data_IF_975025623062
#
_entry.id   IF_975025623062
#
_cell.length_a   1.000
_cell.length_b   1.000
_cell.length_c   1.000
_cell.angle_alpha   90.00
_cell.angle_beta   90.00
_cell.angle_gamma   90.00
#
_symmetry.space_group_name_H-M   'P 1'
#
loop_
_entity.id
_entity.type
_entity.pdbx_description
1 polymer ?
#
# COMPACT_ATOMS: atom_id res chain seq x y z
N UNK A 1 64.43 7.26 19.80
CA UNK A 1 63.38 7.11 20.80
C UNK A 1 62.18 7.95 20.31
N UNK A 2 62.04 9.23 19.90
CA UNK A 2 61.00 10.19 20.11
C UNK A 2 60.30 9.70 18.91
N UNK A 3 61.05 9.41 17.50
CA UNK A 3 59.83 8.96 16.17
C UNK A 3 58.95 7.66 16.66
N UNK A 4 59.51 6.54 17.47
CA UNK A 4 58.65 5.53 17.62
C UNK A 4 57.59 5.51 19.00
N UNK A 5 57.65 6.18 19.57
CA UNK A 5 56.42 7.33 20.25
C UNK A 5 55.40 7.74 19.32
N UNK A 6 55.81 8.54 19.15
CA UNK A 6 55.15 9.63 17.56
C UNK A 6 54.34 8.26 16.59
N UNK A 7 54.65 7.22 16.22
CA UNK A 7 54.33 6.65 15.73
C UNK A 7 53.40 5.45 16.28
N UNK A 8 53.31 5.05 17.87
CA UNK A 8 52.74 4.83 18.22
C UNK A 8 51.13 4.81 18.43
N UNK A 9 51.43 6.13 18.58
CA UNK A 9 50.04 7.51 19.42
C UNK A 9 49.66 7.94 17.89
N UNK A 10 49.78 7.93 16.82
CA UNK A 10 49.15 8.28 15.61
C UNK A 10 48.46 7.10 15.17
N UNK A 11 48.92 5.22 15.52
CA UNK A 11 48.07 4.37 15.26
C UNK A 11 46.91 4.22 16.19
N UNK A 12 47.83 4.58 17.52
CA UNK A 12 46.22 4.85 18.84
C UNK A 12 45.39 5.17 18.32
N UNK A 13 45.49 6.67 17.72
CA UNK A 13 44.56 7.81 17.46
C UNK A 13 43.78 7.19 15.95
N UNK A 14 44.42 6.59 14.66
CA UNK A 14 44.05 5.62 13.92
C UNK A 14 43.02 4.82 14.26
N UNK A 15 43.46 3.88 14.56
CA UNK A 15 42.36 2.58 15.77
C UNK A 15 41.62 3.21 16.85
N UNK A 16 41.23 4.48 17.29
CA UNK A 16 40.38 5.14 17.58
C UNK A 16 39.19 5.65 17.04
N UNK A 17 39.80 6.06 15.47
CA UNK A 17 39.01 6.40 14.53
C UNK A 17 38.46 5.18 13.88
N UNK A 18 38.99 4.45 13.74
CA UNK A 18 38.40 2.45 13.09
C UNK A 18 37.54 2.12 14.69
N UNK A 19 37.73 2.81 15.72
CA UNK A 19 36.84 1.85 17.07
C UNK A 19 35.03 2.59 16.98
N UNK A 20 34.34 1.58 16.03
CA UNK A 20 33.42 1.80 16.14
C UNK A 20 32.21 2.50 16.00
N UNK A 21 32.18 3.20 14.49
CA UNK A 21 31.24 3.92 14.83
C UNK A 21 29.88 2.83 14.23
N UNK A 22 29.40 2.35 15.87
CA UNK A 22 28.35 1.91 15.99
C UNK A 22 27.37 2.41 14.99
N UNK A 23 26.91 1.28 13.90
CA UNK A 23 26.41 1.42 12.90
C UNK A 23 24.93 1.93 13.53
N UNK A 24 24.56 3.44 13.61
CA UNK A 24 23.16 4.25 13.98
C UNK A 24 22.02 2.92 14.02
N UNK A 25 21.85 2.00 14.91
CA UNK A 25 20.89 1.22 14.80
C UNK A 25 19.31 1.93 14.59
N UNK A 26 19.20 1.58 12.97
CA UNK A 26 17.47 2.38 12.48
C UNK A 26 16.26 1.52 13.71
N UNK A 27 15.76 1.66 13.31
CA UNK A 27 14.50 1.51 13.83
C UNK A 27 14.14 0.55 12.63
N UNK A 28 13.93 -0.96 13.38
CA UNK A 28 13.75 -2.16 12.41
C UNK A 28 12.23 -2.44 12.22
N UNK A 29 11.64 -2.23 11.30
CA UNK A 29 10.65 -2.88 10.96
C UNK A 29 9.88 -3.95 11.63
N UNK A 30 8.85 -3.94 12.29
CA UNK A 30 8.43 -5.24 12.95
C UNK A 30 7.47 -5.02 13.78
N UNK A 31 7.50 -6.00 14.71
CA UNK A 31 6.70 -5.97 16.01
C UNK A 31 7.03 -6.61 17.11
N UNK A 32 7.17 -5.77 17.79
CA UNK A 32 8.14 -5.97 19.41
C UNK A 32 7.05 -5.95 20.51
N UNK A 33 7.57 -7.56 21.68
CA UNK A 33 6.61 -7.26 22.71
C UNK A 33 6.84 -6.74 24.10
N UNK A 34 6.70 -5.87 24.66
CA UNK A 34 7.19 -5.64 26.24
C UNK A 34 6.34 -6.86 26.98
N UNK A 35 7.07 -7.22 27.58
CA UNK A 35 6.55 -8.34 28.88
C UNK A 35 6.70 -8.04 30.22
N UNK A 36 5.78 -8.46 30.97
CA UNK A 36 6.02 -8.50 32.62
C UNK A 36 6.66 -9.44 32.80
N UNK A 37 7.07 -9.43 34.87
CA UNK A 37 7.92 -10.19 34.97
C UNK A 37 7.41 -12.32 34.81
N UNK A 38 6.33 -12.11 34.97
CA UNK A 38 5.62 -13.38 34.86
C UNK A 38 5.36 -13.85 33.06
N UNK A 39 6.27 -13.22 32.27
CA UNK A 39 6.14 -13.18 31.09
C UNK A 39 4.74 -12.94 29.87
N UNK A 40 4.25 -12.23 30.59
CA UNK A 40 3.01 -11.83 29.65
C UNK A 40 3.01 -10.84 28.93
N UNK A 41 2.41 -10.93 27.63
CA UNK A 41 2.61 -9.29 27.30
C UNK A 41 1.72 -8.35 27.26
N UNK A 42 2.39 -7.05 27.74
CA UNK A 42 1.58 -6.11 28.41
C UNK A 42 1.59 -5.01 27.68
N UNK A 43 2.33 -4.71 26.80
CA UNK A 43 2.31 -4.19 25.41
C UNK A 43 3.00 -3.92 24.12
N UNK A 44 2.41 -3.97 23.42
CA UNK A 44 3.23 -3.92 21.53
C UNK A 44 3.38 -2.79 21.20
N UNK A 45 4.68 -2.76 20.38
CA UNK A 45 5.13 -1.75 19.57
C UNK A 45 5.18 -2.16 17.86
N UNK A 46 4.76 -1.41 17.15
CA UNK A 46 4.77 -1.65 15.74
C UNK A 46 5.57 -1.05 14.99
N UNK A 47 6.32 -1.46 14.40
CA UNK A 47 7.63 -0.29 13.32
C UNK A 47 7.20 -0.75 12.12
N UNK A 48 6.95 0.29 10.85
CA UNK A 48 6.37 0.22 9.92
C UNK A 48 7.01 1.57 9.59
N UNK A 49 7.62 1.18 8.16
CA UNK A 49 7.92 2.41 7.01
C UNK A 49 6.62 2.30 5.95
N UNK A 50 6.52 3.45 6.04
CA UNK A 50 5.62 3.69 4.54
C UNK A 50 5.98 4.80 3.92
N UNK A 51 5.75 4.62 2.16
CA UNK A 51 6.19 5.17 1.34
C UNK A 51 4.70 5.70 0.58
N UNK A 52 4.59 6.88 0.21
CA UNK A 52 3.29 7.41 -0.12
C UNK A 52 3.36 8.88 -0.90
N UNK A 53 2.13 9.33 -1.59
CA UNK A 53 1.94 10.63 -2.32
C UNK A 53 2.55 11.84 -1.38
N UNK A 54 3.22 12.57 -2.36
CA UNK A 54 4.13 13.98 -1.91
C UNK A 54 3.13 14.73 -1.93
N UNK A 55 1.81 15.16 -1.05
CA UNK A 55 1.11 16.41 -1.32
C UNK A 55 1.68 17.90 -1.02
N UNK A 56 1.50 18.62 -2.41
CA UNK A 56 1.87 20.14 -1.72
C UNK A 56 0.58 20.23 -1.34
N UNK A 57 0.85 21.29 -0.01
CA UNK A 57 0.35 21.93 0.65
C UNK A 57 -0.19 23.06 -0.08
N UNK A 58 -1.48 23.50 0.65
CA UNK A 58 -2.00 24.86 -0.08
C UNK A 58 -0.81 26.19 -0.06
N UNK A 59 0.31 26.00 1.10
CA UNK A 59 1.66 26.50 1.49
C UNK A 59 2.45 26.59 0.46
N UNK A 60 2.18 25.55 -0.93
CA UNK A 60 3.48 24.76 -1.69
C UNK A 60 4.65 24.23 -0.70
N UNK A 61 4.43 23.76 -0.09
CA UNK A 61 5.03 22.89 0.92
C UNK A 61 5.08 20.85 0.26
N UNK A 62 5.68 20.63 -0.11
CA UNK A 62 5.62 19.23 -0.62
C UNK A 62 5.84 18.51 0.92
N UNK A 63 4.69 18.05 1.49
CA UNK A 63 4.02 16.90 2.51
C UNK A 63 4.59 15.69 2.06
N UNK A 64 5.53 15.10 1.67
CA UNK A 64 6.22 13.66 1.92
C UNK A 64 5.84 13.46 3.41
N UNK A 65 5.46 12.09 3.62
CA UNK A 65 5.59 11.19 4.67
C UNK A 65 7.14 11.39 4.24
N UNK A 66 8.01 11.83 5.41
CA UNK A 66 9.55 11.66 5.39
C UNK A 66 10.22 10.38 4.16
N UNK A 67 10.07 10.35 2.77
CA UNK A 67 11.00 8.69 2.35
C UNK A 67 11.56 7.70 3.13
N UNK A 68 11.34 7.06 4.15
CA UNK A 68 11.96 6.36 4.83
C UNK A 68 11.56 6.89 6.38
N UNK A 69 11.11 7.92 7.06
CA UNK A 69 10.97 8.09 8.32
C UNK A 69 10.19 6.58 8.70
N UNK A 70 10.14 5.80 9.96
CA UNK A 70 9.41 4.77 10.45
C UNK A 70 8.16 5.44 11.32
N UNK A 71 6.96 4.91 10.91
CA UNK A 71 5.79 5.22 11.96
C UNK A 71 5.90 4.31 13.06
N UNK A 72 6.18 4.60 14.22
CA UNK A 72 6.00 3.69 15.57
C UNK A 72 4.77 4.01 16.38
N UNK A 73 3.75 2.93 16.22
CA UNK A 73 2.69 2.80 16.84
C UNK A 73 2.88 1.73 18.36
N UNK A 74 2.24 2.08 19.29
CA UNK A 74 2.20 1.33 20.75
C UNK A 74 1.16 0.77 20.96
N UNK A 75 0.52 -0.09 21.32
CA UNK A 75 -0.80 -0.86 22.20
C UNK A 75 -0.34 -1.23 23.49
N UNK A 76 -1.06 -0.31 24.15
CA UNK A 76 -1.01 -1.21 25.94
C UNK A 76 -2.68 -1.93 25.88
N UNK A 77 -1.96 -3.35 26.77
CA UNK A 77 -2.58 -4.43 26.94
C UNK A 77 -2.95 -4.31 28.37
N UNK A 78 -4.64 -5.01 28.77
CA UNK A 78 -4.69 -5.23 29.93
C UNK A 78 -4.26 -6.90 29.92
N UNK A 79 -4.30 -7.46 31.49
CA UNK A 79 -4.43 -9.32 32.03
C UNK A 79 -5.48 -9.92 31.08
N UNK A 80 -6.26 -9.68 30.51
CA UNK A 80 -7.00 -10.43 29.50
C UNK A 80 -6.36 -10.47 27.94
N UNK A 81 -5.93 -9.43 27.79
CA UNK A 81 -5.26 -9.36 26.05
C UNK A 81 -6.04 -8.00 25.47
N UNK A 82 -6.86 -7.72 26.37
CA UNK A 82 -8.00 -6.31 25.69
C UNK A 82 -6.85 -5.41 25.43
N UNK A 83 -7.04 -4.14 24.46
CA UNK A 83 -6.06 -2.84 24.05
C UNK A 83 -6.74 -1.71 25.09
N UNK A 84 -5.95 -1.44 25.43
CA UNK A 84 -6.55 -0.70 26.48
C UNK A 84 -6.04 1.30 26.28
N UNK A 85 -4.69 1.38 25.68
CA UNK A 85 -4.53 2.62 25.25
C UNK A 85 -4.06 2.29 23.72
N UNK A 86 -3.81 3.38 23.17
CA UNK A 86 -2.85 3.27 21.52
C UNK A 86 -2.33 4.47 21.30
N UNK A 87 -0.95 5.02 20.73
CA UNK A 87 -0.49 5.78 20.33
C UNK A 87 0.32 5.60 19.01
N UNK A 88 0.59 6.68 17.82
CA UNK A 88 1.31 6.40 16.97
C UNK A 88 1.96 7.74 16.77
N UNK A 89 2.94 7.90 16.23
CA UNK A 89 4.05 8.76 15.89
C UNK A 89 5.12 8.27 14.92
N UNK A 90 5.63 9.70 14.49
CA UNK A 90 6.58 9.74 13.69
C UNK A 90 8.48 9.20 14.43
N UNK A 91 8.75 8.24 14.02
CA UNK A 91 10.45 8.44 14.11
C UNK A 91 10.99 9.91 13.29
N UNK A 92 11.82 10.54 14.90
CA UNK A 92 12.76 11.56 14.33
C UNK A 92 14.31 11.31 14.75
N UNK A 93 15.15 11.40 14.05
CA UNK A 93 16.51 11.02 14.59
C UNK A 93 16.99 11.96 15.53
N UNK A 94 17.79 11.66 16.41
CA UNK A 94 18.06 12.82 17.60
C UNK A 94 19.63 12.21 17.61
N UNK A 95 19.82 11.44 17.59
CA UNK A 95 21.48 10.56 17.92
C UNK A 95 21.33 9.53 17.06
N UNK A 96 22.57 8.85 17.12
CA UNK A 96 22.93 7.40 16.30
C UNK A 96 21.71 6.06 16.83
N UNK A 97 21.45 6.13 18.05
CA UNK A 97 20.42 5.36 19.23
C UNK A 97 19.21 5.49 19.81
N UNK A 98 19.00 6.86 19.62
CA UNK A 98 17.83 7.36 20.01
C UNK A 98 17.35 8.49 18.88
N UNK A 99 15.61 8.21 19.08
CA UNK A 99 14.63 9.41 18.48
C UNK A 99 13.49 9.82 19.32
N UNK A 100 12.91 10.87 18.77
CA UNK A 100 11.42 11.23 19.06
C UNK A 100 10.50 11.00 18.12
N UNK A 101 9.50 11.29 19.34
CA UNK A 101 8.05 11.51 18.18
C UNK A 101 7.49 12.90 18.44
N UNK A 102 7.63 13.97 17.85
CA UNK A 102 7.71 15.35 17.86
C UNK A 102 5.86 15.10 17.54
N UNK A 103 5.17 14.83 16.67
CA UNK A 103 3.88 14.71 16.93
C UNK A 103 3.49 13.86 16.50
N UNK A 104 1.97 13.10 17.19
CA UNK A 104 1.75 12.14 17.09
C UNK A 104 -0.08 12.42 17.60
N UNK A 105 -0.24 11.13 17.95
CA UNK A 105 -2.03 10.97 18.30
C UNK A 105 -1.95 9.64 19.34
N UNK A 106 -2.71 9.85 20.21
CA UNK A 106 -3.87 8.82 21.13
C UNK A 106 -4.77 8.50 21.00
N UNK A 107 -5.11 6.89 21.38
CA UNK A 107 -6.77 6.79 21.52
C UNK A 107 -6.43 6.02 22.77
N UNK A 108 -7.39 6.55 23.64
CA UNK A 108 -7.69 5.81 25.45
C UNK A 108 -9.12 6.19 25.56
N UNK A 109 -9.83 5.32 26.68
CA UNK A 109 -11.15 5.70 27.29
C UNK A 109 -11.90 5.66 26.29
N UNK A 110 -12.78 6.52 26.07
CA UNK A 110 -13.80 6.27 25.49
C UNK A 110 -13.70 6.63 23.67
N UNK A 111 -12.62 7.24 24.10
CA UNK A 111 -11.90 6.99 22.40
C UNK A 111 -11.46 6.25 22.00
N UNK A 112 -10.97 5.18 22.46
CA UNK A 112 -10.47 4.15 22.25
C UNK A 112 -11.71 3.07 21.90
N UNK A 113 -12.78 2.73 22.63
CA UNK A 113 -13.97 2.06 22.81
C UNK A 113 -14.49 2.09 21.70
N UNK A 114 -14.76 3.71 21.43
CA UNK A 114 -15.41 4.37 20.01
C UNK A 114 -14.66 3.74 18.56
N UNK A 115 -13.40 4.24 18.82
CA UNK A 115 -12.64 3.44 17.40
C UNK A 115 -12.49 1.82 17.45
N UNK A 116 -12.76 1.13 18.53
CA UNK A 116 -12.99 -0.24 18.30
C UNK A 116 -14.36 -0.61 17.99
N UNK A 117 -15.57 0.28 18.15
CA UNK A 117 -16.87 0.15 18.00
C UNK A 117 -17.25 0.08 16.73
N UNK A 118 -17.69 -0.43 15.87
CA UNK A 118 -18.50 -0.06 14.87
C UNK A 118 -19.60 1.13 14.94
N UNK A 119 -19.42 2.24 13.77
CA UNK A 119 -20.61 3.00 13.77
C UNK A 119 -20.80 3.93 14.70
N UNK A 120 -19.18 4.38 15.58
CA UNK A 120 -19.19 5.13 16.74
C UNK A 120 -18.31 5.81 16.27
N UNK A 121 -18.44 7.40 16.35
CA UNK A 121 -17.30 8.25 16.28
C UNK A 121 -16.47 8.67 17.07
N UNK A 122 -15.37 8.82 16.49
CA UNK A 122 -14.47 9.02 17.42
C UNK A 122 -13.67 10.22 16.80
N UNK A 123 -12.93 11.08 17.83
CA UNK A 123 -11.98 12.27 17.61
C UNK A 123 -9.83 11.38 18.18
N UNK A 124 -9.32 11.75 17.82
CA UNK A 124 -7.99 11.11 17.91
C UNK A 124 -7.54 12.23 19.25
N UNK A 125 -7.01 11.87 20.02
CA UNK A 125 -5.68 12.91 20.89
C UNK A 125 -4.54 13.18 20.14
N UNK A 126 -4.68 14.47 19.48
CA UNK A 126 -3.12 14.80 18.92
C UNK A 126 -2.25 15.38 19.84
N UNK A 127 -0.92 15.22 19.91
CA UNK A 127 0.40 15.66 20.60
C UNK A 127 1.27 16.28 20.03
N UNK A 128 1.73 17.44 20.36
CA UNK A 128 3.18 17.50 19.37
C UNK A 128 4.08 18.36 20.09
N UNK A 129 5.24 18.82 19.91
CA UNK A 129 6.14 19.75 20.52
C UNK A 129 5.81 20.83 20.80
N UNK A 130 4.94 21.47 19.48
CA UNK A 130 4.23 22.52 19.75
C UNK A 130 3.15 22.83 21.02
N UNK A 131 2.75 21.67 21.57
CA UNK A 131 1.99 21.63 22.94
C UNK A 131 2.61 21.24 24.09
N UNK A 132 4.09 21.04 23.74
CA UNK A 132 4.89 20.91 25.32
C UNK A 132 4.52 19.66 25.38
N UNK A 133 4.56 18.44 24.15
CA UNK A 133 4.75 17.10 24.57
C UNK A 133 5.53 16.59 23.67
N UNK A 134 6.29 15.01 24.18
CA UNK A 134 7.24 14.55 22.56
C UNK A 134 7.26 13.71 23.45
N UNK A 135 7.36 12.22 23.11
CA UNK A 135 7.80 10.57 23.00
C UNK A 135 8.89 10.52 22.91
N UNK A 136 10.08 9.31 23.32
CA UNK A 136 11.16 9.06 23.11
C UNK A 136 11.58 7.63 22.91
N UNK A 137 12.10 7.45 22.42
CA UNK A 137 12.50 6.14 21.37
C UNK A 137 14.06 5.71 21.93
N UNK A 138 14.51 4.22 21.92
CA UNK A 138 15.90 4.12 21.70
C UNK A 138 16.06 2.55 21.20
N UNK A 139 16.85 2.94 20.55
CA UNK A 139 17.38 1.44 19.81
C UNK A 139 18.75 1.07 19.72
N UNK A 140 19.46 0.88 20.67
CA UNK A 140 20.38 0.60 21.75
C UNK A 140 21.16 -0.45 21.18
N UNK A 141 20.24 -2.25 21.03
CA UNK A 141 20.66 -3.39 20.80
C UNK A 141 19.63 -3.93 19.42
N UNK A 142 19.95 -4.55 18.62
CA UNK A 142 19.57 -5.42 17.56
C UNK A 142 18.33 -6.17 18.12
N UNK A 143 17.39 -5.89 17.56
CA UNK A 143 15.86 -6.49 18.35
C UNK A 143 15.11 -6.44 19.46
N UNK A 144 16.05 -5.13 20.10
CA UNK A 144 15.31 -4.42 20.73
C UNK A 144 14.91 -3.15 20.65
N UNK A 145 14.13 -2.23 21.48
CA UNK A 145 13.62 -1.05 21.55
C UNK A 145 13.05 -0.70 22.72
N UNK A 146 13.45 0.63 23.17
CA UNK A 146 13.05 1.33 24.38
C UNK A 146 11.74 2.76 24.35
N UNK A 147 10.89 2.54 24.90
CA UNK A 147 9.99 3.64 24.67
C UNK A 147 9.96 4.70 25.96
N UNK A 148 9.95 6.33 26.09
CA UNK A 148 9.86 6.72 27.03
C UNK A 148 9.09 8.11 26.83
N UNK A 149 8.27 8.40 28.19
CA UNK A 149 7.67 9.61 28.11
C UNK A 149 6.15 9.11 27.43
N UNK A 150 5.51 8.16 26.63
CA UNK A 150 4.58 7.84 26.23
C UNK A 150 3.13 7.15 27.02
N UNK A 151 3.32 6.62 28.24
CA UNK A 151 2.69 6.42 29.29
C UNK A 151 3.05 5.24 30.36
N UNK A 152 2.91 4.91 31.36
CA UNK A 152 3.19 4.06 32.65
C UNK A 152 2.68 2.68 31.90
N UNK A 153 1.78 2.65 30.88
CA UNK A 153 1.93 0.90 30.33
C UNK A 153 3.31 1.04 29.43
N UNK A 154 2.71 1.94 28.20
CA UNK A 154 3.41 2.32 27.41
C UNK A 154 5.60 2.54 27.64
N UNK A 155 5.88 2.74 28.47
CA UNK A 155 7.18 2.93 28.80
C UNK A 155 7.91 1.59 28.81
N UNK A 156 8.98 1.58 28.64
CA UNK A 156 9.79 0.50 29.31
C UNK A 156 10.32 -0.15 27.26
N UNK A 157 10.71 -1.55 28.11
CA UNK A 157 11.58 -2.16 27.05
C UNK A 157 10.91 -3.07 26.41
N UNK A 158 10.90 -3.50 25.25
CA UNK A 158 10.32 -4.15 23.70
C UNK A 158 11.34 -4.70 23.31
N UNK A 159 11.30 -5.93 22.71
CA UNK A 159 11.43 -7.01 22.18
C UNK A 159 11.22 -7.51 20.83
N UNK A 160 11.62 -7.44 19.56
CA UNK A 160 11.18 -7.88 18.48
C UNK A 160 10.53 -9.21 18.49
N UNK A 161 10.01 -9.63 17.67
CA UNK A 161 9.30 -11.14 17.69
C UNK A 161 9.39 -10.81 16.24
N UNK A 162 10.21 -12.08 15.69
CA UNK A 162 10.68 -12.85 14.67
C UNK A 162 9.08 -13.19 13.87
N UNK A 163 8.27 -13.73 14.42
CA UNK A 163 7.31 -14.35 13.69
C UNK A 163 5.59 -14.01 14.12
N UNK A 164 5.70 -12.39 14.07
CA UNK A 164 4.52 -11.34 14.48
C UNK A 164 3.64 -11.55 13.11
N UNK A 165 2.51 -11.94 14.05
CA UNK A 165 1.09 -11.73 12.70
C UNK A 165 0.27 -11.43 13.27
N UNK A 166 0.65 -10.67 14.29
CA UNK A 166 -0.26 -9.26 14.54
C UNK A 166 -1.11 -8.37 13.65
N UNK A 167 -1.94 -7.76 13.79
CA UNK A 167 -2.34 -6.57 12.62
C UNK A 167 -1.70 -5.29 13.73
N UNK A 168 -1.46 -4.38 12.83
CA UNK A 168 -1.07 -2.78 13.59
C UNK A 168 -2.18 -2.24 14.04
N UNK A 169 -2.21 -1.62 14.47
CA UNK A 169 -3.01 -0.36 15.30
C UNK A 169 -3.82 0.30 14.33
N UNK A 170 -4.78 0.44 14.57
CA UNK A 170 -5.76 1.51 13.87
C UNK A 170 -4.82 2.90 14.36
N UNK A 171 -4.76 3.25 15.26
CA UNK A 171 -4.04 4.53 15.53
C UNK A 171 -2.46 4.77 14.42
N UNK A 172 -1.92 3.67 14.12
CA UNK A 172 -0.88 3.81 12.59
C UNK A 172 -1.58 4.65 11.45
N UNK A 173 -2.82 3.57 11.20
CA UNK A 173 -3.47 4.45 9.67
C UNK A 173 -3.57 5.54 10.22
N UNK A 174 -4.41 5.93 11.67
CA UNK A 174 -4.89 7.82 11.38
C UNK A 174 -3.92 8.21 11.55
N UNK A 175 -2.55 8.17 12.25
CA UNK A 175 -1.31 8.72 12.18
C UNK A 175 -0.72 9.16 11.11
N UNK A 176 -0.58 8.27 10.41
CA UNK A 176 -0.33 8.35 8.93
C UNK A 176 -0.74 9.32 7.96
N UNK A 177 -2.34 9.30 8.20
CA UNK A 177 -3.16 9.79 7.43
C UNK A 177 -3.73 11.56 7.49
N UNK A 178 -3.05 11.49 9.44
CA UNK A 178 -3.70 12.73 9.82
C UNK A 178 -2.50 13.59 9.39
N UNK A 179 -1.95 13.34 9.48
CA UNK A 179 -0.03 14.05 9.05
C UNK A 179 0.45 14.25 7.91
N UNK A 180 -0.49 13.23 6.83
CA UNK A 180 0.00 13.74 5.31
C UNK A 180 -1.82 14.97 4.99
N UNK A 181 -2.81 14.56 5.62
CA UNK A 181 -3.76 15.82 5.19
C UNK A 181 -4.24 16.21 5.88
N UNK A 182 -3.91 16.39 6.91
CA UNK A 182 -4.20 17.44 8.19
C UNK A 182 -3.03 17.68 9.35
N UNK A 183 -2.31 18.22 8.63
CA UNK A 183 -0.87 18.28 9.78
C UNK A 183 -0.41 19.37 10.19
N UNK A 184 -1.60 20.28 10.28
CA UNK A 184 -1.86 21.96 10.54
C UNK A 184 -2.65 21.24 12.29
N UNK A 185 -3.16 20.20 12.20
CA UNK A 185 -3.34 19.72 13.80
C UNK A 185 -2.56 19.31 14.52
N UNK A 186 -1.71 19.41 13.82
CA UNK A 186 -0.23 18.89 15.14
C UNK A 186 0.58 20.09 15.22
N UNK A 187 0.22 21.20 14.72
CA UNK A 187 0.98 22.20 15.08
C UNK A 187 0.58 23.59 15.51
N UNK A 188 -1.24 24.53 15.07
CA UNK A 188 -1.94 24.84 15.79
C UNK A 188 -3.25 24.36 16.85
N UNK A 189 -3.27 24.87 17.75
CA UNK A 189 -4.37 24.16 18.71
C UNK A 189 -5.22 24.28 18.12
N UNK A 190 -5.74 25.67 17.16
CA UNK A 190 -7.12 25.69 16.91
C UNK A 190 -7.44 25.25 15.31
N UNK A 191 -6.45 24.02 14.95
CA UNK A 191 -7.47 23.35 13.95
C UNK A 191 -7.33 21.87 14.49
N UNK A 192 -9.05 21.23 14.65
CA UNK A 192 -9.11 19.92 14.78
C UNK A 192 -8.41 18.94 14.19
N UNK A 193 -7.87 17.91 14.78
CA UNK A 193 -7.95 16.41 14.36
C UNK A 193 -9.36 16.68 13.53
N UNK A 194 -9.23 15.07 12.95
CA UNK A 194 -10.31 14.73 11.73
C UNK A 194 -11.03 13.85 12.62
N UNK A 195 -12.44 14.12 12.54
CA UNK A 195 -13.22 12.27 13.14
C UNK A 195 -13.25 11.62 12.72
N UNK A 196 -13.37 10.28 12.95
CA UNK A 196 -13.57 8.99 11.86
C UNK A 196 -14.77 8.07 12.76
N UNK A 197 -15.06 7.04 11.83
CA UNK A 197 -16.28 6.22 11.88
C UNK A 197 -15.91 4.79 11.27
N UNK A 198 -15.39 3.67 12.21
CA UNK A 198 -15.26 2.65 11.96
C UNK A 198 -16.23 1.96 11.06
N UNK A 199 -16.65 1.65 9.91
CA UNK A 199 -17.55 1.07 9.16
C UNK A 199 -17.38 -0.59 9.17
N UNK A 200 -18.45 -1.02 8.83
CA UNK A 200 -18.63 -2.51 8.97
C UNK A 200 -17.97 -3.28 7.96
N UNK A 201 -17.43 -4.07 8.10
CA UNK A 201 -16.38 -5.38 7.12
C UNK A 201 -17.88 -6.39 6.71
N UNK A 202 -18.73 -6.06 7.54
CA UNK A 202 -20.23 -7.14 6.90
C UNK A 202 -21.67 -6.47 6.09
N UNK A 203 -21.54 -5.65 6.52
CA UNK A 203 -23.12 -4.69 6.30
C UNK A 203 -22.81 -3.44 5.01
N UNK A 204 -21.72 -3.72 4.26
CA UNK A 204 -21.86 -3.66 2.57
C UNK A 204 -21.60 -5.70 2.49
N UNK A 205 -21.95 -5.68 1.70
CA UNK A 205 -22.13 -7.28 0.76
C UNK A 205 -20.99 -6.69 0.10
N UNK A 206 -19.85 -6.94 -0.23
CA UNK A 206 -18.65 -8.19 1.03
C UNK A 206 -17.73 -7.72 0.48
N UNK A 207 -16.74 -8.00 1.91
CA UNK A 207 -15.48 -7.48 1.76
C UNK A 207 -14.59 -8.68 2.46
N UNK A 208 -13.55 -8.75 1.47
CA UNK A 208 -12.63 -10.06 1.75
C UNK A 208 -10.95 -9.42 1.95
N UNK A 209 -11.24 -9.55 3.72
CA UNK A 209 -9.70 -9.78 4.24
C UNK A 209 -9.72 -8.79 5.10
N UNK A 210 -9.16 -8.33 6.31
CA UNK A 210 -8.72 -8.41 7.40
C UNK A 210 -8.36 -6.79 6.85
N UNK A 211 -9.32 -5.52 7.26
CA UNK A 211 -9.19 -4.21 6.58
C UNK A 211 -9.62 -3.52 7.26
N UNK A 212 -9.24 -2.33 7.41
CA UNK A 212 -9.56 -0.70 8.01
C UNK A 212 -10.41 -0.11 7.42
N UNK A 213 -11.88 -0.21 7.59
CA UNK A 213 -12.73 0.88 6.97
C UNK A 213 -13.05 2.20 7.54
N UNK A 214 -12.71 3.22 7.26
CA UNK A 214 -12.85 4.41 8.35
C UNK A 214 -13.65 5.66 7.11
N UNK A 215 -14.62 6.46 7.66
CA UNK A 215 -15.39 7.29 7.35
C UNK A 215 -14.65 8.40 7.66
N UNK A 216 -14.04 9.52 7.22
CA UNK A 216 -13.17 10.38 7.48
C UNK A 216 -14.34 11.69 7.37
N UNK A 217 -14.11 12.27 8.83
CA UNK A 217 -15.20 13.73 8.74
C UNK A 217 -14.22 15.14 9.14
N UNK A 218 -13.72 15.73 8.27
CA UNK A 218 -12.99 17.17 8.60
C UNK A 218 -14.39 18.32 9.31
N UNK A 219 -13.99 18.59 10.51
CA UNK A 219 -14.95 19.45 10.91
C UNK A 219 -15.13 20.90 10.13
N UNK A 220 -14.01 21.13 9.32
CA UNK A 220 -13.87 22.61 8.72
C UNK A 220 -14.20 22.16 7.30
N UNK A 221 -14.30 21.13 6.85
CA UNK A 221 -14.38 21.50 5.07
C UNK A 221 -15.40 20.76 5.17
N UNK A 222 -16.72 20.11 5.91
CA UNK A 222 -18.07 19.48 5.58
C UNK A 222 -17.48 18.42 4.64
N UNK A 223 -16.45 17.83 4.45
CA UNK A 223 -16.31 16.78 3.32
C UNK A 223 -16.41 15.41 4.22
N UNK A 224 -16.83 14.54 3.76
CA UNK A 224 -17.26 12.82 4.22
C UNK A 224 -16.68 12.07 2.81
N UNK A 225 -15.01 11.30 3.21
CA UNK A 225 -14.38 10.63 2.42
C UNK A 225 -14.18 9.03 3.29
N UNK A 226 -13.73 8.29 2.78
CA UNK A 226 -13.61 6.57 3.08
C UNK A 226 -12.22 6.74 3.32
N UNK A 227 -11.10 5.87 4.13
CA UNK A 227 -10.14 5.51 3.95
C UNK A 227 -9.90 3.79 4.39
N UNK A 228 -9.38 3.64 2.98
CA UNK A 228 -8.79 1.90 3.55
C UNK A 228 -7.79 1.28 3.45
N UNK A 229 -7.93 0.91 4.15
CA UNK A 229 -6.86 0.26 4.14
C UNK A 229 -6.45 -1.61 4.61
N UNK A 230 -5.48 -2.23 4.44
CA UNK A 230 -5.29 -3.79 5.26
C UNK A 230 -4.81 -3.22 6.11
N UNK A 231 -5.45 -4.09 7.53
CA UNK A 231 -4.87 -4.15 8.51
C UNK A 231 -3.44 -5.11 8.85
N UNK A 232 -2.59 -5.27 8.03
CA UNK A 232 -0.88 -4.79 7.47
C UNK A 232 -0.47 -3.87 6.91
N UNK A 233 -1.09 -2.73 6.55
CA UNK A 233 -0.90 -1.44 6.40
C UNK A 233 -0.45 -2.09 4.93
N UNK A 234 -0.20 -3.23 3.74
CA UNK A 234 0.39 -3.02 2.89
C UNK A 234 0.02 -1.89 1.97
N UNK A 235 -0.92 -1.75 2.14
CA UNK A 235 -1.57 -0.73 1.36
C UNK A 235 -2.66 0.03 1.25
N UNK A 236 -2.58 1.66 1.97
CA UNK A 236 -3.35 2.34 2.21
C UNK A 236 -4.18 3.29 1.08
N UNK A 237 -5.69 3.29 0.56
CA UNK A 237 -6.29 4.36 -0.17
C UNK A 237 -7.42 4.50 0.48
N UNK A 238 -7.23 6.46 0.19
CA UNK A 238 -8.56 6.99 0.05
C UNK A 238 -9.30 7.55 -1.08
N UNK A 239 -10.88 7.37 -0.55
CA UNK A 239 -11.98 7.36 -1.63
C UNK A 239 -12.39 8.71 -1.26
N UNK A 240 -12.83 9.58 -2.66
CA UNK A 240 -13.57 10.61 -2.78
C UNK A 240 -14.87 10.20 -3.82
N UNK A 241 -15.78 9.90 -3.11
CA UNK A 241 -17.03 10.31 -3.80
C UNK A 241 -16.66 8.76 -4.79
N UNK A 242 -16.38 7.87 -4.96
CA UNK A 242 -16.08 6.24 -5.79
C UNK A 242 -14.96 6.51 -6.28
N UNK A 243 -14.14 7.90 -6.30
CA UNK A 243 -13.16 7.52 -7.08
C UNK A 243 -11.76 7.39 -5.59
N UNK A 244 -11.31 6.33 -6.17
CA UNK A 244 -9.75 5.88 -5.18
C UNK A 244 -8.72 6.22 -5.55
N UNK A 245 -7.73 6.46 -4.57
CA UNK A 245 -6.71 7.19 -4.66
C UNK A 245 -5.72 6.40 -3.71
N UNK A 246 -4.26 5.95 -4.22
CA UNK A 246 -3.56 5.58 -3.43
C UNK A 246 -2.77 6.74 -2.40
N UNK A 247 -2.50 6.00 -1.07
CA UNK A 247 -2.12 7.29 0.02
C UNK A 247 -0.91 6.96 -0.02
N UNK A 248 -0.67 5.82 0.86
CA UNK A 248 0.64 4.76 1.00
C UNK A 248 0.54 3.35 0.71
N UNK A 249 1.84 2.55 0.54
CA UNK A 249 2.44 1.62 0.60
C UNK A 249 3.62 1.24 1.76
N UNK A 250 3.53 0.10 1.88
CA UNK A 250 4.19 -0.40 2.71
C UNK A 250 6.02 -0.22 2.22
N UNK A 251 7.04 -0.17 2.65
CA UNK A 251 8.28 -0.07 2.11
C UNK A 251 8.47 -1.63 1.84
N UNK A 252 9.21 -1.84 0.84
CA UNK A 252 10.06 -3.08 0.79
C UNK A 252 8.08 -4.21 0.19
N UNK A 253 6.98 -3.38 -0.13
CA UNK A 253 6.03 -4.29 -0.37
C UNK A 253 5.95 -4.67 -1.89
N UNK A 254 6.64 -5.93 -2.13
CA UNK A 254 7.41 -6.52 -3.33
C UNK A 254 8.47 -6.77 -3.95
N UNK A 255 9.55 -6.21 -2.29
CA UNK A 255 10.77 -5.97 -2.70
C UNK A 255 11.43 -5.33 -3.77
N UNK A 256 12.36 -4.91 -3.27
CA UNK A 256 13.41 -3.60 -3.93
C UNK A 256 13.59 -3.60 -5.26
N UNK A 257 13.67 -2.98 -6.18
CA UNK A 257 13.55 -2.00 -6.23
C UNK A 257 11.42 -1.89 -6.56
N UNK A 258 10.65 -1.46 -5.51
CA UNK A 258 9.39 -1.75 -5.72
C UNK A 258 8.62 -0.51 -6.11
N UNK A 259 8.72 -0.85 -7.80
CA UNK A 259 8.63 0.74 -8.60
C UNK A 259 6.95 1.36 -8.09
N UNK A 260 6.34 -0.10 -7.27
CA UNK A 260 4.85 0.37 -6.40
C UNK A 260 5.39 2.05 -5.72
N UNK A 261 5.99 2.02 -5.31
CA UNK A 261 6.82 3.65 -4.19
C UNK A 261 6.50 4.57 -4.95
N UNK A 262 7.09 4.71 -6.48
CA UNK A 262 7.10 5.81 -7.64
C UNK A 262 5.90 6.29 -8.09
N UNK A 263 5.32 4.83 -8.39
CA UNK A 263 4.26 4.82 -9.81
C UNK A 263 2.94 5.24 -9.30
N UNK A 264 2.93 5.17 -8.22
CA UNK A 264 1.30 5.12 -7.85
C UNK A 264 0.40 6.64 -7.61
N UNK A 265 0.72 7.61 -7.58
CA UNK A 265 0.43 8.86 -7.25
C UNK A 265 -0.39 9.61 -7.88
N UNK A 266 -1.01 8.52 -9.00
CA UNK A 266 -2.63 8.61 -9.80
C UNK A 266 -3.37 7.55 -10.37
N UNK A 267 -3.13 6.91 -9.29
CA UNK A 267 -4.75 5.56 -9.73
C UNK A 267 -5.65 6.53 -10.00
N UNK A 268 -6.27 6.88 -11.11
CA UNK A 268 -7.31 7.06 -11.23
C UNK A 268 -8.55 6.40 -12.47
N UNK A 269 -9.73 5.62 -11.64
CA UNK A 269 -9.97 5.05 -11.94
C UNK A 269 -11.90 5.52 -11.81
N UNK A 270 -12.41 6.00 -12.61
CA UNK A 270 -13.96 6.25 -12.13
C UNK A 270 -14.82 5.29 -12.14
N UNK A 271 -15.85 5.07 -11.69
CA UNK A 271 -17.06 4.24 -11.41
C UNK A 271 -16.83 2.94 -10.65
N UNK A 272 -16.86 3.22 -9.14
CA UNK A 272 -16.39 2.04 -8.82
C UNK A 272 -15.60 1.14 -8.00
N UNK A 273 -14.57 1.48 -7.72
CA UNK A 273 -13.71 0.67 -7.18
C UNK A 273 -14.03 -0.28 -5.62
N UNK A 274 -14.46 -1.16 -5.59
CA UNK A 274 -15.13 -1.64 -4.27
C UNK A 274 -13.64 -2.09 -3.54
N UNK A 275 -13.58 -2.77 -2.51
CA UNK A 275 -12.21 -3.39 -1.63
C UNK A 275 -11.63 -4.30 -1.83
N UNK A 276 -12.48 -5.04 -3.39
CA UNK A 276 -12.24 -6.27 -4.30
C UNK A 276 -11.31 -5.93 -5.42
N UNK A 277 -10.89 -4.68 -5.58
CA UNK A 277 -10.08 -3.95 -6.40
C UNK A 277 -9.10 -3.72 -5.27
N UNK A 278 -8.95 -3.18 -4.78
CA UNK A 278 -7.65 -3.88 -3.62
C UNK A 278 -7.12 -4.49 -3.56
N UNK A 279 -8.07 -5.98 -3.38
CA UNK A 279 -7.87 -6.81 -2.96
C UNK A 279 -6.93 -7.94 -4.11
N UNK A 280 -7.83 -7.49 -5.79
CA UNK A 280 -7.32 -7.71 -6.62
C UNK A 280 -6.07 -7.54 -7.26
N UNK A 281 -5.61 -6.08 -6.54
CA UNK A 281 -4.78 -5.16 -6.58
C UNK A 281 -3.23 -5.75 -6.28
N UNK A 282 -3.37 -6.50 -4.81
CA UNK A 282 -2.62 -7.00 -4.01
C UNK A 282 -2.45 -7.84 -4.62
N UNK A 283 -3.34 -8.94 -5.25
CA UNK A 283 -2.97 -10.06 -5.81
C UNK A 283 -2.27 -9.75 -7.00
N UNK A 284 -2.41 -8.92 -7.93
CA UNK A 284 -1.57 -8.39 -9.06
C UNK A 284 -0.22 -7.93 -8.74
N UNK A 285 -0.02 -7.28 -7.43
CA UNK A 285 1.02 -6.79 -7.49
C UNK A 285 2.25 -8.10 -6.88
N UNK A 286 1.70 -9.34 -6.06
CA UNK A 286 2.75 -10.36 -5.62
C UNK A 286 2.42 -11.33 -7.12
N UNK A 287 1.76 -11.06 -7.94
CA UNK A 287 1.48 -12.34 -8.87
C UNK A 287 1.79 -12.14 -10.30
N UNK A 288 1.46 -10.93 -10.92
CA UNK A 288 1.78 -10.21 -12.24
C UNK A 288 2.59 -8.95 -11.78
N UNK A 289 3.52 -8.57 -11.25
CA UNK A 289 3.89 -7.37 -10.70
C UNK A 289 4.15 -6.03 -12.17
N UNK A 290 4.36 -6.75 -13.22
CA UNK A 290 4.85 -6.24 -14.46
C UNK A 290 3.68 -5.55 -14.97
N UNK A 291 2.32 -5.91 -14.79
CA UNK A 291 0.95 -5.68 -15.06
C UNK A 291 0.91 -4.11 -14.44
N UNK A 292 1.43 -3.73 -13.73
CA UNK A 292 1.33 -2.28 -13.17
C UNK A 292 2.70 -1.67 -13.26
N UNK A 293 3.75 -1.92 -13.75
CA UNK A 293 4.69 -0.78 -14.30
C UNK A 293 3.99 0.68 -14.44
N UNK A 294 3.13 0.22 -15.53
CA UNK A 294 2.64 1.91 -15.94
C UNK A 294 2.10 2.37 -14.77
N UNK A 295 1.95 3.56 -14.72
CA UNK A 295 1.36 4.70 -13.37
C UNK A 295 -0.36 4.48 -13.65
N UNK A 296 -0.61 4.37 -15.29
CA UNK A 296 -2.17 5.05 -15.95
C UNK A 296 -2.53 3.69 -15.57
N UNK A 297 -1.91 2.45 -15.32
CA UNK A 297 -2.77 1.08 -15.17
C UNK A 297 -4.19 1.20 -14.09
N UNK A 298 -5.16 0.84 -14.43
CA UNK A 298 -6.13 1.23 -13.42
C UNK A 298 -7.39 0.08 -13.28
N UNK A 299 -7.88 -0.52 -12.47
CA UNK A 299 -8.91 -1.51 -12.37
C UNK A 299 -10.42 -0.86 -12.77
N UNK A 300 -11.03 -1.93 -13.27
CA UNK A 300 -12.73 -1.09 -13.45
C UNK A 300 -12.74 -2.56 -13.40
N UNK A 301 -14.54 -1.93 -13.07
CA UNK A 301 -15.53 -3.30 -12.76
C UNK A 301 -16.36 -3.16 -14.06
N UNK A 302 -16.28 -4.39 -14.58
CA UNK A 302 -17.14 -4.71 -15.95
C UNK A 302 -18.59 -5.29 -16.05
N UNK A 303 -18.74 -5.72 -14.57
CA UNK A 303 -20.06 -6.82 -14.25
C UNK A 303 -19.94 -7.23 -12.80
N UNK A 304 -20.97 -7.62 -12.61
CA UNK A 304 -21.31 -8.22 -11.32
C UNK A 304 -22.28 -9.08 -11.28
N UNK A 305 -22.38 -9.89 -10.04
CA UNK A 305 -23.87 -11.50 -10.27
C UNK A 305 -23.49 -11.35 -9.18
N UNK A 306 -24.87 -11.58 -8.02
CA UNK A 306 -25.25 -12.64 -7.03
C UNK A 306 -25.89 -13.52 -6.79
N UNK A 307 -25.75 -14.37 -6.63
CA UNK A 307 -26.69 -15.80 -6.45
C UNK A 307 -27.94 -15.20 -5.46
N UNK A 308 -28.48 -16.21 -4.86
CA UNK A 308 -29.82 -16.86 -4.29
C UNK A 308 -30.00 -16.97 -3.15
N UNK A 309 -29.80 -16.45 -1.58
CA UNK A 309 -30.26 -17.10 -0.92
C UNK A 309 -29.00 -16.42 0.60
N UNK A 310 -29.00 -16.94 1.67
CA UNK A 310 -28.41 -16.31 2.48
C UNK A 310 -26.86 -16.75 2.89
N UNK A 311 -26.08 -17.53 1.69
CA UNK A 311 -24.77 -17.71 1.22
C UNK A 311 -24.75 -17.16 0.17
N UNK A 312 -25.37 -16.15 -0.57
CA UNK A 312 -24.86 -16.12 -2.05
C UNK A 312 -23.64 -15.39 -1.92
N UNK A 313 -22.79 -15.69 -2.97
CA UNK A 313 -21.84 -14.99 -3.20
C UNK A 313 -21.81 -14.15 -4.55
N UNK A 314 -21.50 -12.72 -4.00
CA UNK A 314 -21.68 -12.04 -5.11
C UNK A 314 -19.97 -11.75 -5.73
N UNK A 315 -20.07 -11.66 -7.10
CA UNK A 315 -18.79 -12.07 -7.45
C UNK A 315 -18.87 -10.46 -8.61
N UNK A 316 -17.83 -9.88 -8.50
CA UNK A 316 -17.59 -8.43 -9.19
C UNK A 316 -16.26 -8.88 -10.66
N UNK A 317 -16.57 -8.86 -11.14
CA UNK A 317 -15.80 -8.95 -12.61
C UNK A 317 -14.98 -7.90 -12.94
N UNK A 318 -13.90 -7.75 -13.38
CA UNK A 318 -12.93 -6.44 -13.45
C UNK A 318 -11.98 -6.29 -14.08
N UNK A 319 -11.67 -5.58 -15.33
CA UNK A 319 -10.78 -5.41 -16.21
C UNK A 319 -9.50 -4.47 -15.91
N UNK A 320 -8.30 -4.82 -16.09
CA UNK A 320 -7.23 -4.84 -15.87
C UNK A 320 -6.45 -3.65 -16.98
N UNK A 321 -6.47 -2.13 -17.30
CA UNK A 321 -7.12 -1.63 -17.98
C UNK A 321 -5.62 -0.80 -17.85
N UNK A 322 -5.38 -0.37 -19.55
CA UNK A 322 -4.05 1.22 -19.49
C UNK A 322 -4.54 2.09 -20.60
N UNK A 323 -4.27 3.45 -20.63
CA UNK A 323 -4.42 3.99 -21.57
C UNK A 323 -3.37 3.58 -22.99
N UNK A 324 -4.28 3.72 -24.16
CA UNK A 324 -3.97 3.91 -25.29
C UNK A 324 -4.16 4.58 -26.38
N UNK A 325 -3.46 5.36 -26.55
CA UNK A 325 -3.78 6.56 -27.38
C UNK A 325 -5.09 7.62 -26.71
N UNK A 326 -5.99 7.56 -27.77
CA UNK A 326 -7.37 7.49 -27.61
C UNK A 326 -8.53 7.02 -27.06
N UNK A 327 -8.08 5.55 -26.28
CA UNK A 327 -8.82 4.38 -25.86
C UNK A 327 -8.22 3.56 -25.00
N UNK A 328 -8.50 2.76 -24.94
CA UNK A 328 -7.39 1.71 -23.59
C UNK A 328 -7.27 0.21 -24.22
N UNK A 329 -6.46 -0.21 -23.26
CA UNK A 329 -5.70 -1.59 -23.84
C UNK A 329 -5.88 -2.23 -22.34
N UNK A 330 -6.49 -3.42 -22.66
CA UNK A 330 -6.53 -4.39 -21.18
C UNK A 330 -5.40 -5.43 -21.32
N UNK A 331 -5.23 -5.45 -20.28
CA UNK A 331 -3.69 -6.24 -19.85
C UNK A 331 -4.15 -7.49 -18.82
N UNK A 332 -5.53 -7.52 -18.55
CA UNK A 332 -5.67 -8.88 -17.88
C UNK A 332 -7.46 -8.38 -17.57
N UNK A 333 -7.84 -9.86 -16.96
CA UNK A 333 -9.07 -9.63 -16.72
C UNK A 333 -9.56 -10.68 -14.64
N UNK A 334 -10.32 -10.03 -14.19
CA UNK A 334 -10.49 -11.27 -13.29
C UNK A 334 -11.93 -11.02 -12.32
N UNK A 335 -12.45 -12.14 -11.76
CA UNK A 335 -13.48 -12.40 -10.52
C UNK A 335 -13.09 -12.63 -9.42
N UNK A 336 -13.34 -11.47 -9.05
CA UNK A 336 -13.36 -11.40 -7.37
C UNK A 336 -14.44 -11.95 -6.75
N UNK A 337 -15.06 -12.81 -6.13
CA UNK A 337 -15.48 -13.18 -5.01
C UNK A 337 -15.46 -12.49 -4.11
N UNK A 338 -16.62 -12.53 -3.38
CA UNK A 338 -16.86 -12.01 -2.10
C UNK A 338 -16.82 -12.80 -0.69
N UNK A 339 -16.76 -14.28 -0.96
CA UNK A 339 -15.92 -14.81 -1.05
C UNK A 339 -13.97 -15.23 -0.54
N UNK A 340 -13.70 -13.88 -1.10
CA UNK A 340 -11.68 -14.06 -1.51
C UNK A 340 -11.48 -14.87 -2.42
N UNK A 341 -12.28 -15.43 -3.57
CA UNK A 341 -11.60 -16.19 -4.19
C UNK A 341 -11.56 -15.33 -5.76
N UNK A 342 -10.57 -15.52 -6.10
CA UNK A 342 -9.67 -14.75 -7.08
C UNK A 342 -9.91 -15.74 -8.49
N UNK A 343 -10.54 -15.48 -9.56
CA UNK A 343 -10.02 -16.23 -10.77
C UNK A 343 -9.50 -14.80 -11.62
N UNK A 344 -8.27 -15.42 -11.86
CA UNK A 344 -7.34 -14.11 -12.63
C UNK A 344 -6.62 -14.51 -13.88
N UNK A 345 -6.94 -13.83 -15.20
CA UNK A 345 -6.67 -14.00 -16.35
C UNK A 345 -5.54 -13.15 -16.73
N UNK A 346 -4.22 -13.29 -16.74
CA UNK A 346 -3.15 -12.35 -17.27
C UNK A 346 -3.02 -12.11 -18.70
N UNK A 347 -3.52 -11.53 -19.30
CA UNK A 347 -3.89 -11.07 -21.37
C UNK A 347 -2.40 -10.69 -21.71
N UNK A 348 -1.12 -11.05 -20.99
CA UNK A 348 -0.19 -10.08 -21.40
C UNK A 348 1.16 -10.95 -21.47
N UNK A 349 2.21 -11.11 -21.93
CA UNK A 349 3.55 -11.46 -22.00
C UNK A 349 3.93 -12.36 -23.09
N UNK A 350 4.88 -13.60 -22.78
CA UNK A 350 5.52 -13.97 -24.17
C UNK A 350 4.49 -14.88 -24.51
N UNK A 351 4.17 -15.15 -25.74
CA UNK A 351 3.19 -16.13 -26.81
C UNK A 351 3.72 -16.36 -27.58
N UNK A 352 2.31 -17.08 -28.16
CA UNK A 352 2.93 -17.67 -30.44
C UNK A 352 1.66 -17.40 -31.54
N UNK A 353 2.34 -17.49 -31.74
CA UNK A 353 1.02 -17.23 -33.34
C UNK A 353 0.71 -18.76 -33.23
N UNK A 354 -0.90 -18.66 -33.18
CA UNK A 354 -1.21 -19.84 -33.53
C UNK A 354 -1.92 -19.92 -35.49
N UNK A 355 -1.78 -20.66 -36.01
CA UNK A 355 -2.06 -20.86 -37.15
C UNK A 355 -0.78 -20.23 -38.08
N UNK A 356 -0.99 -20.76 -39.63
CA UNK A 356 -0.09 -20.14 -40.68
C UNK A 356 -0.14 -18.83 -41.55
N UNK A 357 0.22 -18.10 -42.16
CA UNK A 357 0.20 -16.97 -42.78
C UNK A 357 -0.32 -15.88 -41.63
N UNK A 358 -0.20 -16.06 -40.65
CA UNK A 358 -0.99 -14.53 -39.86
C UNK A 358 -0.46 -13.75 -39.65
N UNK A 359 -1.01 -12.27 -40.41
CA UNK A 359 -0.33 -11.00 -40.96
C UNK A 359 -0.60 -10.22 -38.77
N UNK A 360 0.25 -9.84 -39.54
CA UNK A 360 1.01 -8.85 -38.24
C UNK A 360 0.80 -7.38 -39.08
N UNK A 361 -0.21 -6.94 -38.34
CA UNK A 361 -0.57 -5.34 -38.76
C UNK A 361 -0.24 -3.93 -38.28
N UNK A 362 -0.13 -3.01 -38.83
CA UNK A 362 -0.07 -1.45 -38.24
C UNK A 362 -0.93 -0.92 -37.61
N UNK A 363 -2.20 -1.31 -37.58
CA UNK A 363 -3.34 -0.93 -36.48
C UNK A 363 -4.03 -2.25 -36.29
N UNK A 364 -5.09 -1.82 -35.50
CA UNK A 364 -5.88 -3.07 -35.12
C UNK A 364 -7.07 -3.39 -35.86
N UNK A 365 -6.96 -3.36 -37.13
CA UNK A 365 -8.22 -4.01 -38.20
C UNK A 365 -7.82 -4.09 -39.50
N UNK A 366 -8.39 -5.21 -40.21
CA UNK A 366 -7.87 -5.97 -41.12
C UNK A 366 -7.83 -4.98 -42.43
N UNK A 367 -7.74 -3.61 -42.43
CA UNK A 367 -8.26 -2.75 -43.85
C UNK A 367 -6.71 -1.75 -44.19
N UNK A 368 -5.81 -1.71 -42.90
CA UNK A 368 -4.45 -1.20 -42.55
C UNK A 368 -3.07 -1.71 -43.12
N UNK A 369 -2.38 -1.36 -43.20
CA UNK A 369 -0.66 -1.96 -43.67
C UNK A 369 -0.33 -3.34 -42.66
N UNK A 370 0.11 -4.32 -43.54
CA UNK A 370 0.77 -5.65 -43.00
C UNK A 370 2.14 -5.20 -42.84
N UNK A 371 2.57 -5.04 -41.83
CA UNK A 371 3.99 -5.34 -41.25
C UNK A 371 4.67 -6.38 -41.50
N UNK A 372 3.79 -7.39 -41.52
CA UNK A 372 4.64 -8.98 -41.92
C UNK A 372 3.90 -10.12 -41.62
N UNK A 373 4.47 -11.22 -41.99
CA UNK A 373 3.40 -12.67 -41.91
C UNK A 373 4.37 -13.36 -41.42
N UNK A 374 3.60 -14.30 -39.94
CA UNK A 374 4.19 -15.02 -39.32
C UNK A 374 3.59 -16.72 -39.19
N UNK A 375 4.10 -17.31 -39.01
CA UNK A 375 3.50 -18.67 -39.09
C UNK A 375 3.89 -19.29 -37.71
N UNK A 376 2.67 -20.54 -37.37
CA UNK A 376 2.37 -21.37 -36.27
C UNK A 376 3.79 -21.49 -35.40
N UNK A 377 3.29 -20.82 -34.21
CA UNK A 377 4.81 -21.47 -33.15
C UNK A 377 5.52 -20.22 -33.10
N UNK A 378 5.38 -19.19 -34.18
CA UNK A 378 6.50 -18.03 -34.02
C UNK A 378 6.76 -16.85 -32.67
N UNK A 379 7.62 -16.96 -32.09
CA UNK A 379 7.08 -16.69 -30.57
C UNK A 379 7.16 -14.82 -30.85
N UNK A 380 6.52 -14.28 -29.93
CA UNK A 380 5.79 -12.63 -29.67
C UNK A 380 5.76 -12.33 -27.90
N UNK A 381 5.71 -11.09 -27.76
CA UNK A 381 5.69 -11.02 -26.78
C UNK A 381 3.63 -10.11 -26.79
N UNK A 382 2.52 -10.54 -25.87
CA UNK A 382 1.29 -9.64 -26.23
C UNK A 382 1.62 -8.58 -25.07
N UNK A 383 1.62 -7.16 -25.54
CA UNK A 383 1.33 -5.99 -24.34
C UNK A 383 0.14 -5.70 -24.07
N UNK A 384 -0.72 -6.30 -24.89
CA UNK A 384 -1.86 -6.19 -23.89
C UNK A 384 -3.16 -6.70 -25.32
N UNK A 385 -4.55 -6.44 -25.05
CA UNK A 385 -5.92 -6.30 -25.71
C UNK A 385 -6.50 -4.95 -26.40
N UNK A 386 -6.72 -4.85 -27.34
CA UNK A 386 -7.21 -3.05 -27.83
C UNK A 386 -8.61 -3.73 -28.51
N UNK A 387 -9.69 -2.59 -28.93
CA UNK A 387 -10.76 -2.45 -29.73
C UNK A 387 -10.28 -2.73 -30.89
N UNK A 388 -11.02 -2.74 -32.16
CA UNK A 388 -11.07 -2.50 -33.22
C UNK A 388 -11.12 -1.21 -33.46
N UNK A 389 -9.71 -0.71 -34.42
CA UNK A 389 -10.04 0.56 -34.79
C UNK A 389 -11.54 0.65 -35.16
N UNK A 390 -12.45 2.43 -34.52
CA UNK A 390 -13.39 2.33 -34.95
C UNK A 390 -14.65 1.74 -34.36
N UNK A 391 -14.55 1.19 -33.63
CA UNK A 391 -15.72 0.18 -32.58
C UNK A 391 -15.78 0.83 -31.75
N UNK A 392 -17.14 0.87 -31.43
CA UNK A 392 -18.05 1.52 -30.34
C UNK A 392 -18.02 0.54 -29.20
N UNK A 393 -18.24 -0.39 -28.89
CA UNK A 393 -18.02 -1.50 -27.88
C UNK A 393 -17.10 -1.73 -27.21
N UNK A 394 -16.84 -1.94 -26.01
CA UNK A 394 -15.32 -2.53 -25.05
C UNK A 394 -15.09 -4.18 -25.78
N UNK A 395 -14.95 -4.51 -27.29
CA UNK A 395 -14.30 -5.63 -27.87
C UNK A 395 -13.09 -5.94 -27.69
N UNK A 396 -12.48 -6.38 -26.97
CA UNK A 396 -11.08 -6.74 -26.99
C UNK A 396 -10.55 -7.79 -28.21
N UNK A 397 -10.40 -7.53 -29.57
CA UNK A 397 -10.57 -8.18 -30.98
C UNK A 397 -8.65 -8.24 -31.08
N UNK A 398 -7.78 -7.80 -30.88
CA UNK A 398 -6.78 -7.76 -31.17
C UNK A 398 -5.72 -7.47 -30.31
N UNK A 399 -4.62 -8.54 -30.25
CA UNK A 399 -3.15 -8.27 -29.38
C UNK A 399 -2.47 -7.26 -30.21
N UNK A 400 -2.23 -6.21 -29.49
CA UNK A 400 -0.81 -5.46 -29.45
C UNK A 400 0.43 -6.31 -28.90
N UNK A 401 0.95 -6.69 -30.36
CA UNK A 401 2.56 -7.59 -30.02
C UNK A 401 3.60 -6.66 -30.12
N UNK A 402 4.91 -7.08 -29.67
CA UNK A 402 6.21 -6.54 -29.74
C UNK A 402 6.58 -8.19 -30.38
N UNK A 403 7.29 -7.67 -31.52
CA UNK A 403 8.10 -9.07 -31.81
C UNK A 403 9.54 -9.27 -31.47
N UNK A 404 10.39 -10.03 -31.67
CA UNK A 404 11.75 -10.22 -31.46
C UNK A 404 12.47 -9.39 -31.98
N UNK A 405 12.32 -8.57 -32.89
CA UNK A 405 13.16 -7.72 -33.55
C UNK A 405 12.73 -5.85 -32.75
N UNK A 406 12.47 -5.87 -31.93
CA UNK A 406 11.56 -4.64 -31.56
C UNK A 406 10.09 -4.13 -32.27
N UNK A 407 9.46 -4.79 -33.47
CA UNK A 407 8.75 -4.54 -33.83
C UNK A 407 7.23 -4.50 -32.90
N UNK A 408 6.62 -3.28 -33.11
CA UNK A 408 5.19 -3.51 -32.51
C UNK A 408 4.18 -3.00 -33.57
N UNK A 409 3.58 -4.68 -33.30
CA UNK A 409 1.92 -4.43 -34.48
C UNK A 409 0.98 -4.81 -33.77
N UNK A 410 0.12 -5.49 -34.82
CA UNK A 410 -1.53 -5.54 -34.36
C UNK A 410 -1.68 -7.37 -34.35
N UNK A 411 -2.65 -8.00 -34.20
CA UNK A 411 -2.43 -9.80 -34.40
C UNK A 411 -3.83 -10.06 -34.07
N UNK A 412 -4.87 -10.22 -34.62
CA UNK A 412 -6.27 -10.96 -34.01
C UNK A 412 -6.24 -11.81 -33.19
N UNK A 413 -6.85 -11.28 -32.04
CA UNK A 413 -6.39 -12.12 -30.85
C UNK A 413 -6.82 -13.85 -30.85
N UNK A 414 -7.46 -14.32 -31.78
CA UNK A 414 -8.06 -15.80 -31.86
C UNK A 414 -6.50 -16.63 -32.42
N UNK A 415 -5.25 -15.58 -33.25
CA UNK A 415 -4.18 -15.90 -33.22
C UNK A 415 -3.02 -16.22 -32.53
N UNK A 416 -3.61 -15.98 -30.90
CA UNK A 416 -2.49 -16.08 -29.94
C UNK A 416 -2.90 -17.23 -29.27
N UNK A 417 -1.91 -17.96 -28.52
CA UNK A 417 -1.73 -18.77 -27.90
C UNK A 417 -0.66 -18.67 -26.61
N UNK A 418 -0.69 -19.71 -25.71
CA UNK A 418 0.00 -19.43 -24.70
C UNK A 418 0.16 -18.82 -23.78
N UNK A 419 -0.79 -17.71 -23.64
CA UNK A 419 -1.26 -16.74 -22.15
C UNK A 419 -3.25 -16.92 -22.45
N UNK A 420 -3.39 -16.61 -21.74
CA UNK A 420 -5.15 -16.28 -21.32
C UNK A 420 -5.34 -15.29 -22.83
N UNK A 421 -6.78 -15.22 -23.26
CA UNK A 421 -6.57 -14.57 -24.31
C UNK A 421 -8.27 -14.07 -23.84
N UNK A 422 -8.74 -12.66 -24.80
CA UNK A 422 -10.86 -12.68 -24.62
C UNK A 422 -11.63 -13.46 -24.52
N UNK A 423 -10.98 -14.75 -25.47
CA UNK A 423 -11.46 -15.47 -26.00
C UNK A 423 -11.65 -17.18 -25.35
N UNK A 424 -10.73 -16.89 -24.24
CA UNK A 424 -10.75 -18.13 -23.25
C UNK A 424 -12.01 -18.09 -22.18
N UNK A 425 -12.54 -16.95 -22.13
CA UNK A 425 -14.10 -17.26 -21.57
C UNK A 425 -15.02 -18.11 -20.91
N UNK A 426 -14.59 -19.34 -22.23
CA UNK A 426 -15.54 -19.92 -22.37
C UNK A 426 -14.60 -21.08 -21.06
N UNK A 427 -15.22 -20.98 -19.75
CA UNK A 427 -16.04 -21.98 -18.31
C UNK A 427 -16.31 -21.27 -17.28
#
# INVERSE_FOLDING_TARGET
MKRRRMFLTMMTLLLLLISVSAWAMLPEDGIYEKKDESGNVTARMFIITLNGKASETQEGRTMETSPGAPIIALQALDGSGNVTEELATCYIWKTDTAGAGETGLRLRGETLQNAMKQYSKFTPEVFSTSFGQQVEFGFVNEGEANAYNCSDALNGKYVKKADATEYYPVSALLYAYEKTLNHNAFQNKNISPNSYTRKDEEQGEPWHGDYYVLDVSNPDRQDVWTVTADKNLHIVMENHQHNYYFLFVKKDYNAEPSWVGITWSNFTGTAMTSTNALYLHRHITLNAPEMLENPDTYIRMTDFYSGEGPNAITTNNMAILQPEDNDVMRLGHASVGDDGRIRFFKEMGRASIKGDGVRIREQPNTNCGILGEKDNGYPLTVLGFVKETGEKYLMFKWAKVRLDDGTVGYVSAQFIQGIDTPYDSGI
#
